data_IF_863551142178
#
_entry.id   IF_863551142178
#
_cell.length_a   1.000
_cell.length_b   1.000
_cell.length_c   1.000
_cell.angle_alpha   90.00
_cell.angle_beta   90.00
_cell.angle_gamma   90.00
#
_symmetry.space_group_name_H-M   'P 1'
#
loop_
_entity.id
_entity.type
_entity.pdbx_description
1 polymer ?
#
# COMPACT_ATOMS: atom_id res chain seq x y z
N UNK A 1 -6.43 69.23 29.12
CA UNK A 1 -5.52 68.16 29.14
C UNK A 1 -6.11 67.09 29.79
N UNK A 2 -6.60 66.17 28.77
CA UNK A 2 -7.19 64.88 30.27
C UNK A 2 -6.10 63.80 29.97
N UNK A 3 -5.52 63.41 30.88
CA UNK A 3 -4.94 61.99 30.95
C UNK A 3 -5.37 60.77 31.08
N UNK A 4 -5.27 60.06 30.02
CA UNK A 4 -5.80 58.44 29.43
C UNK A 4 -5.64 57.59 30.96
N UNK A 5 -6.33 56.61 31.17
CA UNK A 5 -5.87 55.87 32.07
C UNK A 5 -4.98 54.91 31.12
N UNK A 6 -4.06 54.37 31.81
CA UNK A 6 -2.67 53.82 31.43
C UNK A 6 -3.00 52.24 31.72
N UNK A 7 -4.24 51.98 32.12
CA UNK A 7 -4.87 50.25 32.13
C UNK A 7 -6.04 49.85 30.99
N UNK A 8 -5.52 50.79 30.12
CA UNK A 8 -6.42 50.22 29.12
C UNK A 8 -6.03 49.20 27.80
N UNK A 9 -4.55 49.39 27.53
CA UNK A 9 -3.33 49.82 26.86
C UNK A 9 -2.98 47.76 27.07
N UNK A 10 -3.71 46.95 28.39
CA UNK A 10 -2.67 45.43 28.57
C UNK A 10 -3.87 44.62 28.49
N UNK A 11 -5.08 45.14 28.12
CA UNK A 11 -5.88 43.99 27.66
C UNK A 11 -6.23 43.59 26.66
N UNK A 12 -5.48 44.31 25.35
CA UNK A 12 -5.30 43.95 24.08
C UNK A 12 -4.16 43.16 23.93
N UNK A 13 -3.23 43.07 24.46
CA UNK A 13 -2.13 42.08 23.99
C UNK A 13 -2.36 40.32 24.50
N UNK A 14 -3.26 40.08 24.88
CA UNK A 14 -3.74 38.79 25.54
C UNK A 14 -4.72 37.62 24.60
N UNK A 15 -4.84 38.20 23.32
CA UNK A 15 -5.91 37.62 22.76
C UNK A 15 -5.39 37.20 20.98
N UNK A 16 -4.15 37.22 20.81
CA UNK A 16 -3.37 36.40 19.62
C UNK A 16 -2.04 35.59 19.53
N UNK A 17 -2.44 34.80 20.20
CA UNK A 17 -1.77 34.09 20.21
C UNK A 17 -2.35 32.25 20.35
N UNK A 18 -3.22 31.82 19.56
CA UNK A 18 -4.03 30.49 19.71
C UNK A 18 -4.20 30.20 18.44
N UNK A 19 -3.47 30.43 17.50
CA UNK A 19 -3.45 29.65 16.00
C UNK A 19 -2.42 28.91 15.88
N UNK A 20 -2.00 28.11 16.82
CA UNK A 20 -1.01 26.57 16.14
C UNK A 20 -2.17 25.57 15.36
N UNK A 21 -2.65 25.51 14.32
CA UNK A 21 -3.55 24.75 14.02
C UNK A 21 -2.10 23.20 14.02
N UNK A 22 -2.87 22.10 13.99
CA UNK A 22 -2.29 20.86 14.20
C UNK A 22 -2.31 20.75 12.78
N UNK A 23 -0.69 20.67 12.16
CA UNK A 23 -0.39 20.11 11.34
C UNK A 23 -0.30 18.48 11.62
N UNK A 24 -1.46 17.61 11.66
CA UNK A 24 -1.41 16.39 11.57
C UNK A 24 -0.40 16.22 10.45
N UNK A 25 0.73 15.66 10.59
CA UNK A 25 1.77 15.46 9.41
C UNK A 25 1.04 15.04 7.96
N UNK A 26 0.47 15.35 7.15
CA UNK A 26 0.30 14.91 6.36
C UNK A 26 1.51 14.82 5.08
N UNK A 27 2.04 13.45 5.01
CA UNK A 27 2.99 13.43 3.63
C UNK A 27 2.47 13.54 2.09
N UNK A 28 3.24 14.27 1.96
CA UNK A 28 3.29 14.78 0.16
C UNK A 28 3.28 13.32 -1.00
N UNK A 29 2.59 13.73 -1.76
CA UNK A 29 2.31 12.88 -2.97
C UNK A 29 3.69 13.11 -3.49
N UNK A 30 4.44 12.29 -4.14
CA UNK A 30 5.81 12.55 -4.44
C UNK A 30 5.31 11.78 -5.74
N UNK A 31 4.79 12.07 -6.37
CA UNK A 31 4.18 11.70 -7.72
C UNK A 31 3.94 13.18 -8.62
N UNK A 32 5.01 13.88 -9.87
CA UNK A 32 4.27 15.19 -9.87
C UNK A 32 2.80 15.38 -9.89
N UNK A 33 1.90 16.44 -9.55
CA UNK A 33 0.64 17.00 -9.91
C UNK A 33 0.48 16.91 -11.57
N UNK A 34 1.45 17.42 -12.34
CA UNK A 34 1.33 17.43 -13.47
C UNK A 34 1.24 16.44 -14.27
N UNK A 35 1.87 14.94 -13.38
CA UNK A 35 1.35 13.90 -14.63
C UNK A 35 0.25 13.35 -13.68
N UNK A 36 -0.86 13.64 -14.28
CA UNK A 36 -2.24 13.07 -14.21
C UNK A 36 -2.24 11.64 -14.40
N UNK A 37 -1.19 11.00 -15.13
CA UNK A 37 -1.59 9.49 -14.39
C UNK A 37 -1.58 9.03 -13.87
N UNK A 38 -0.08 8.82 -13.02
CA UNK A 38 0.51 8.95 -11.83
C UNK A 38 -0.52 9.55 -10.64
N UNK A 39 -0.46 10.69 -10.84
CA UNK A 39 -0.82 11.99 -9.55
C UNK A 39 -2.13 11.37 -9.14
N UNK A 40 -3.61 11.35 -9.74
CA UNK A 40 -4.50 10.48 -9.75
C UNK A 40 -4.50 9.33 -9.13
N UNK A 41 -4.17 7.70 -9.52
CA UNK A 41 -4.35 7.02 -8.53
C UNK A 41 -3.61 7.13 -7.40
N UNK A 42 -2.42 7.96 -7.10
CA UNK A 42 -1.68 8.29 -5.92
C UNK A 42 -2.58 9.22 -4.89
N UNK A 43 -3.71 9.78 -5.60
CA UNK A 43 -4.23 10.81 -4.72
C UNK A 43 -5.98 9.72 -4.11
N UNK A 44 -6.20 8.95 -5.11
CA UNK A 44 -7.20 7.96 -4.94
C UNK A 44 -6.54 6.90 -3.80
N UNK A 45 -5.26 6.44 -4.11
CA UNK A 45 -4.87 5.81 -3.17
C UNK A 45 -5.04 6.15 -1.53
N UNK A 46 -4.06 7.52 -1.91
CA UNK A 46 -4.18 8.18 -0.32
C UNK A 46 -5.73 7.97 0.22
N UNK A 47 -6.46 8.47 -0.23
CA UNK A 47 -7.58 9.21 0.24
C UNK A 47 -8.39 7.73 0.77
N UNK A 48 -8.50 6.60 0.43
CA UNK A 48 -8.73 5.33 0.77
C UNK A 48 -8.01 4.12 1.36
N UNK A 49 -6.73 4.01 0.67
CA UNK A 49 -6.15 3.17 1.46
C UNK A 49 -4.94 3.38 2.68
N UNK A 50 -5.00 5.05 2.81
CA UNK A 50 -4.14 5.62 3.73
C UNK A 50 -3.53 4.91 5.15
N UNK A 51 -4.74 4.75 5.68
CA UNK A 51 -5.27 4.18 7.43
C UNK A 51 -4.60 2.93 7.20
N UNK A 52 -4.32 2.34 6.46
CA UNK A 52 -3.35 0.92 6.35
C UNK A 52 -2.23 0.16 5.85
N UNK A 53 -1.86 1.24 5.08
CA UNK A 53 -0.88 1.16 4.02
C UNK A 53 0.03 2.47 4.14
N UNK A 54 1.63 2.15 4.33
CA UNK A 54 2.76 2.42 3.98
C UNK A 54 2.77 3.00 2.22
N UNK A 55 3.38 3.39 1.98
CA UNK A 55 3.44 3.96 0.58
C UNK A 55 3.96 5.63 0.18
N UNK A 56 5.17 5.56 -0.64
CA UNK A 56 6.13 6.57 -0.24
C UNK A 56 5.34 7.51 -1.60
N UNK A 57 5.26 6.78 -2.69
CA UNK A 57 4.65 7.80 -3.60
C UNK A 57 3.29 8.24 -3.62
N UNK A 58 2.74 7.68 -2.71
CA UNK A 58 0.79 7.89 -2.28
C UNK A 58 1.20 9.29 -1.23
N UNK A 59 2.09 9.50 -0.35
CA UNK A 59 2.54 10.03 0.30
C UNK A 59 1.53 9.67 1.64
N UNK A 60 1.75 8.00 2.02
CA UNK A 60 0.99 7.31 2.96
C UNK A 60 1.63 6.40 4.03
N UNK A 61 1.35 6.52 5.28
CA UNK A 61 2.54 5.92 6.96
C UNK A 61 1.04 4.88 7.44
N UNK A 62 0.73 4.11 7.13
CA UNK A 62 -0.27 3.48 7.88
C UNK A 62 -0.01 1.86 8.44
N UNK A 63 1.06 1.48 7.93
CA UNK A 63 1.90 0.13 8.11
C UNK A 63 2.54 0.93 9.68
N UNK A 64 2.68 -0.49 9.95
CA UNK A 64 3.57 -0.70 11.11
C UNK A 64 5.57 -0.21 10.57
N UNK A 65 6.39 0.45 10.95
CA UNK A 65 7.60 0.30 10.65
C UNK A 65 8.29 -0.96 11.35
N UNK A 66 8.08 -1.80 12.20
CA UNK A 66 8.15 -3.03 12.99
C UNK A 66 7.28 -3.74 12.58
N UNK A 67 7.87 -5.25 12.04
CA UNK A 67 6.95 -6.12 11.98
C UNK A 67 6.76 -6.69 13.44
N UNK A 68 7.30 -6.57 14.53
CA UNK A 68 7.48 -6.88 15.36
C UNK A 68 6.06 -6.38 16.45
N UNK A 69 5.68 -5.01 16.14
CA UNK A 69 4.64 -4.16 16.14
C UNK A 69 4.06 -3.93 15.73
N UNK A 70 3.54 -5.14 14.40
CA UNK A 70 2.65 -4.09 13.79
C UNK A 70 0.83 -4.82 14.60
N UNK A 71 0.08 -4.40 14.25
CA UNK A 71 -1.32 -4.66 14.33
C UNK A 71 -1.72 -5.37 13.43
N UNK A 72 -2.87 -6.40 13.86
CA UNK A 72 -3.47 -7.20 12.93
C UNK A 72 -3.92 -6.44 12.11
N UNK A 73 -4.33 -5.18 11.81
CA UNK A 73 -4.94 -4.23 10.99
C UNK A 73 -3.57 -3.75 9.52
N UNK A 74 -3.32 -3.67 9.99
CA UNK A 74 -1.92 -2.82 9.25
C UNK A 74 -1.56 -3.61 7.98
N UNK A 75 -1.90 -3.16 6.64
CA UNK A 75 -1.61 -3.17 5.25
C UNK A 75 0.09 -3.49 5.30
N UNK A 76 -0.19 -4.15 4.08
CA UNK A 76 1.75 -4.00 3.87
C UNK A 76 2.33 -2.46 3.42
N UNK A 77 3.21 -2.38 3.66
CA UNK A 77 3.94 -1.41 3.28
C UNK A 77 4.73 -1.02 1.80
N UNK A 78 3.97 -0.89 0.97
CA UNK A 78 4.48 -1.04 -0.70
C UNK A 78 5.59 -0.34 -0.64
N UNK A 79 6.45 0.46 0.07
CA UNK A 79 7.79 0.68 0.06
C UNK A 79 9.13 -0.83 -0.14
N UNK A 80 8.81 -1.57 0.69
CA UNK A 80 9.65 -2.68 0.53
C UNK A 80 9.11 -3.64 0.35
N UNK A 81 8.08 -3.39 -0.43
CA UNK A 81 7.73 -5.07 -1.11
C UNK A 81 6.85 -5.31 -2.30
N UNK A 82 7.40 -5.83 -3.41
CA UNK A 82 7.37 -5.75 -4.71
C UNK A 82 5.36 -6.24 -4.48
N UNK A 83 4.94 -5.63 -5.86
CA UNK A 83 3.01 -6.23 -6.09
C UNK A 83 3.37 -6.37 -7.90
N UNK A 84 2.54 -6.75 -8.39
CA UNK A 84 1.91 -6.65 -9.84
C UNK A 84 0.00 -6.69 -9.70
N UNK A 85 0.06 -6.13 -10.69
CA UNK A 85 -1.17 -5.41 -10.85
C UNK A 85 -2.09 -6.33 -11.19
N UNK A 86 -2.10 -7.52 -11.21
CA UNK A 86 -3.57 -8.53 -10.64
C UNK A 86 -3.99 -8.92 -9.38
N UNK A 87 -2.81 -8.95 -8.77
CA UNK A 87 -2.17 -9.63 -7.27
C UNK A 87 -3.01 -8.14 -6.49
N UNK A 88 -2.76 -6.99 -6.78
CA UNK A 88 -3.43 -5.47 -6.34
C UNK A 88 -4.90 -5.09 -6.86
N UNK A 89 -4.98 -5.42 -8.13
CA UNK A 89 -6.44 -5.28 -7.97
C UNK A 89 -7.36 -6.25 -7.32
N UNK A 90 -6.79 -7.75 -7.79
CA UNK A 90 -7.38 -8.49 -6.56
C UNK A 90 -8.16 -8.35 -5.47
N UNK A 91 -6.61 -7.95 -4.83
CA UNK A 91 -7.11 -7.88 -3.18
C UNK A 91 -7.94 -6.22 -3.43
N UNK A 92 -7.85 -5.57 -3.70
CA UNK A 92 -8.70 -4.64 -4.05
C UNK A 92 -10.65 -4.50 -3.87
N UNK A 93 -10.24 -5.20 -4.60
CA UNK A 93 -11.84 -6.31 -5.00
C UNK A 93 -12.52 -6.92 -3.89
N UNK A 94 -11.22 -8.08 -3.15
CA UNK A 94 -12.23 -9.14 -2.74
C UNK A 94 -11.21 -8.86 -0.81
N UNK A 95 -10.63 -7.73 -0.61
CA UNK A 95 -10.66 -7.10 0.32
C UNK A 95 -9.44 -7.94 1.19
N UNK A 96 -8.28 -7.56 0.42
CA UNK A 96 -6.86 -8.43 0.21
C UNK A 96 -6.85 -10.13 0.11
N UNK A 97 -6.06 -10.59 0.62
CA UNK A 97 -6.15 -12.36 0.51
C UNK A 97 -6.74 -12.92 0.79
N UNK A 98 -7.25 -12.36 2.26
CA UNK A 98 -8.01 -12.97 3.02
C UNK A 98 -9.41 -12.52 3.31
N UNK A 99 -10.08 -11.41 2.51
CA UNK A 99 -11.13 -10.95 2.84
C UNK A 99 -11.57 -10.39 4.55
N UNK A 100 -10.23 -10.57 5.19
CA UNK A 100 -10.71 -10.68 6.43
C UNK A 100 -10.25 -9.34 7.34
N UNK A 101 -9.64 -8.29 7.03
CA UNK A 101 -8.98 -7.26 7.28
C UNK A 101 -9.32 -5.74 6.33
N UNK A 102 -8.65 -5.95 5.20
CA UNK A 102 -8.85 -5.24 4.03
C UNK A 102 -10.37 -4.93 4.06
N UNK A 103 -10.87 -3.99 3.70
CA UNK A 103 -11.95 -4.16 2.86
C UNK A 103 -12.29 -4.18 1.94
N UNK A 104 -13.48 -4.85 1.45
CA UNK A 104 -13.40 -5.02 -0.57
C UNK A 104 -13.79 -3.83 -1.05
N UNK A 105 -13.86 -3.90 -2.13
CA UNK A 105 -14.23 -3.17 -3.12
C UNK A 105 -14.51 -1.44 -2.74
N UNK A 106 -13.16 -1.11 -1.95
CA UNK A 106 -12.98 0.03 -1.75
C UNK A 106 -12.60 1.30 -2.65
N UNK A 107 -12.35 0.67 -3.76
CA UNK A 107 -12.19 1.42 -4.88
C UNK A 107 -12.39 0.44 -5.90
N UNK A 108 -13.45 1.00 -6.98
CA UNK A 108 -14.23 -0.09 -8.24
C UNK A 108 -13.76 0.67 -9.69
N UNK A 109 -14.22 -0.43 -10.83
CA UNK A 109 -14.09 -0.11 -12.00
C UNK A 109 -12.96 0.41 -12.46
N UNK A 110 -12.56 1.78 -13.31
CA UNK A 110 -11.04 1.82 -13.48
C UNK A 110 -10.31 2.50 -12.78
N UNK A 111 -10.69 3.53 -11.54
CA UNK A 111 -9.80 4.16 -10.85
C UNK A 111 -9.21 2.47 -9.90
N UNK A 112 -9.68 1.59 -9.45
CA UNK A 112 -9.29 0.38 -9.34
C UNK A 112 -8.25 -0.26 -10.04
N UNK A 113 -8.21 -0.11 -11.11
CA UNK A 113 -7.30 -0.66 -12.03
C UNK A 113 -6.18 0.44 -11.97
N UNK A 114 -6.06 1.71 -12.31
CA UNK A 114 -5.50 2.88 -12.32
C UNK A 114 -4.54 2.89 -10.64
N UNK A 115 -5.15 2.41 -9.70
CA UNK A 115 -4.64 2.25 -8.38
C UNK A 115 -3.64 1.22 -8.63
N UNK A 116 -4.44 -0.12 -8.92
CA UNK A 116 -3.59 -1.29 -8.93
C UNK A 116 -2.14 -1.59 -10.11
N UNK A 117 -2.45 -0.51 -10.91
CA UNK A 117 -0.86 -0.31 -11.56
C UNK A 117 0.05 0.64 -11.22
N UNK A 118 -0.44 1.46 -10.66
CA UNK A 118 0.07 2.74 -9.74
C UNK A 118 1.32 2.50 -8.60
N UNK A 119 0.35 1.13 -7.85
CA UNK A 119 0.85 0.67 -6.86
C UNK A 119 1.94 -0.36 -7.58
N UNK A 120 1.64 -1.40 -8.68
CA UNK A 120 2.52 -2.14 -9.43
C UNK A 120 3.87 -1.71 -9.78
N UNK A 121 3.77 -0.42 -10.58
CA UNK A 121 4.79 0.66 -10.74
C UNK A 121 5.63 0.91 -9.88
N UNK A 122 5.26 1.47 -8.62
CA UNK A 122 6.04 1.68 -7.73
C UNK A 122 6.57 0.83 -6.23
N UNK A 123 5.44 -0.21 -6.77
CA UNK A 123 6.13 -0.81 -5.15
C UNK A 123 7.26 -1.63 -5.15
N UNK A 124 7.78 -1.62 -3.80
CA UNK A 124 9.25 -2.49 -3.78
C UNK A 124 10.22 -1.61 -4.11
N UNK A 125 10.02 -0.04 -4.31
CA UNK A 125 11.36 1.17 -4.87
C UNK A 125 12.35 1.27 -4.09
N UNK A 126 12.11 0.61 -2.20
CA UNK A 126 13.04 0.26 -1.38
C UNK A 126 13.25 -1.34 -1.19
N UNK A 127 12.86 -2.24 -1.92
CA UNK A 127 12.90 -4.11 -1.94
C UNK A 127 14.66 -4.26 -2.73
N UNK A 128 15.20 -3.71 -3.59
CA UNK A 128 16.21 -3.62 -4.63
C UNK A 128 15.47 -4.47 -5.54
N UNK A 129 16.25 -5.14 -6.60
CA UNK A 129 15.97 -5.99 -7.24
C UNK A 129 14.53 -6.64 -6.99
N UNK A 130 13.72 -6.57 -8.33
CA UNK A 130 12.61 -7.51 -8.52
C UNK A 130 12.62 -8.62 -8.93
N UNK A 131 12.18 -10.06 -8.30
CA UNK A 131 12.20 -11.14 -8.54
C UNK A 131 11.63 -11.53 -10.04
N UNK A 132 12.18 -12.20 -10.62
CA UNK A 132 11.68 -13.13 -12.31
C UNK A 132 10.20 -13.18 -12.23
N UNK A 133 9.31 -12.53 -12.72
CA UNK A 133 7.90 -13.39 -13.24
C UNK A 133 6.60 -12.77 -11.97
N UNK A 134 7.25 -11.65 -10.93
CA UNK A 134 6.64 -11.06 -9.73
C UNK A 134 5.95 -10.05 -10.33
N UNK A 135 6.29 -9.51 -11.85
CA UNK A 135 5.73 -8.35 -12.35
C UNK A 135 6.53 -7.35 -12.42
N UNK A 136 7.06 -6.71 -13.92
CA UNK A 136 7.71 -5.55 -13.53
C UNK A 136 7.71 -4.66 -14.91
N UNK A 137 8.62 -3.57 -15.53
CA UNK A 137 8.04 -2.93 -16.54
C UNK A 137 8.21 -3.36 -17.66
N UNK A 138 8.83 -4.81 -17.91
CA UNK A 138 9.19 -5.63 -19.18
C UNK A 138 7.62 -6.03 -19.79
N UNK A 139 6.84 -6.14 -18.44
CA UNK A 139 5.70 -6.84 -18.64
C UNK A 139 4.35 -6.30 -18.38
N UNK A 140 4.75 -4.95 -18.26
CA UNK A 140 3.43 -4.05 -18.28
C UNK A 140 2.80 -4.17 -16.72
N UNK A 141 4.28 -4.75 -15.84
CA UNK A 141 3.39 -4.79 -14.33
C UNK A 141 2.64 -5.93 -14.06
N UNK A 142 2.58 -7.08 -14.92
CA UNK A 142 1.66 -7.95 -14.53
C UNK A 142 2.27 -9.52 -13.94
N UNK A 143 1.50 -9.92 -13.38
CA UNK A 143 2.51 -11.33 -12.62
C UNK A 143 2.65 -12.21 -13.96
N UNK A 144 3.62 -13.04 -13.82
CA UNK A 144 3.38 -14.08 -14.51
C UNK A 144 3.07 -15.36 -13.49
N UNK A 145 2.48 -15.69 -14.18
CA UNK A 145 2.53 -17.44 -13.43
C UNK A 145 3.21 -18.49 -13.72
N UNK A 146 4.54 -18.28 -14.29
CA UNK A 146 5.44 -19.08 -14.27
C UNK A 146 6.57 -18.54 -13.06
N UNK A 147 5.90 -19.43 -11.99
CA UNK A 147 7.41 -20.26 -11.42
C UNK A 147 8.37 -20.27 -12.31
N UNK A 148 9.68 -19.81 -11.76
CA UNK A 148 10.98 -20.30 -12.81
C UNK A 148 11.24 -21.67 -12.01
N UNK A 149 11.00 -22.73 -12.63
CA UNK A 149 11.28 -23.73 -12.14
C UNK A 149 12.66 -24.23 -12.03
N UNK A 150 13.30 -22.95 -12.17
CA UNK A 150 15.17 -23.17 -12.67
C UNK A 150 15.47 -22.94 -10.87
N UNK A 151 15.29 -23.40 -10.23
CA UNK A 151 15.86 -23.98 -8.96
C UNK A 151 15.64 -25.57 -8.64
N UNK A 152 15.89 -26.23 -9.07
CA UNK A 152 16.40 -27.58 -8.59
C UNK A 152 16.78 -28.15 -9.91
N UNK A 153 18.19 -27.72 -9.77
CA UNK A 153 19.25 -28.93 -10.66
C UNK A 153 19.64 -30.03 -9.18
N UNK A 154 19.01 -31.14 -8.73
CA UNK A 154 19.61 -32.09 -7.88
C UNK A 154 19.10 -32.43 -7.84
N UNK A 155 18.60 -34.11 -8.39
CA UNK A 155 18.89 -35.52 -8.01
C UNK A 155 17.14 -35.91 -7.55
N UNK A 156 16.72 -36.46 -8.78
CA UNK A 156 16.15 -38.01 -8.45
C UNK A 156 15.35 -38.43 -7.94
N UNK A 157 13.68 -38.77 -7.59
CA UNK A 157 13.58 -40.19 -8.33
C UNK A 157 11.54 -39.70 -7.86
N UNK A 158 10.89 -39.83 -8.72
CA UNK A 158 9.62 -40.41 -9.18
C UNK A 158 9.34 -42.01 -9.29
N UNK A 159 9.66 -42.39 -7.64
CA UNK A 159 8.24 -43.48 -7.89
C UNK A 159 7.26 -42.78 -6.91
N UNK A 160 6.21 -42.69 -7.70
CA UNK A 160 4.91 -42.80 -7.48
C UNK A 160 4.56 -44.21 -6.75
N UNK A 161 4.47 -44.55 -5.48
CA UNK A 161 3.71 -45.69 -4.69
C UNK A 161 2.69 -44.91 -4.45
N UNK A 162 1.34 -44.88 -4.97
CA UNK A 162 -0.26 -45.03 -4.54
C UNK A 162 -0.55 -46.41 -3.55
N UNK A 163 -0.99 -46.38 -2.40
CA UNK A 163 -1.57 -47.64 -2.65
C UNK A 163 -2.70 -47.10 -2.13
N UNK A 164 -3.80 -46.82 -2.67
CA UNK A 164 -5.33 -46.66 -2.94
C UNK A 164 -5.36 -47.99 -1.76
N UNK A 165 -6.50 -47.50 -1.33
CA UNK A 165 -7.29 -48.87 0.14
C UNK A 165 -8.72 -48.99 -0.42
N UNK A 166 -8.89 -49.97 -1.39
CA UNK A 166 -9.95 -50.48 -1.66
C UNK A 166 -10.23 -51.20 -1.67
N UNK A 167 -10.26 -51.76 -0.51
CA UNK A 167 -11.24 -53.09 -0.01
C UNK A 167 -12.56 -53.39 -0.02
N UNK A 168 -13.26 -53.61 -1.30
CA UNK A 168 -14.57 -54.26 -1.24
C UNK A 168 -15.07 -55.59 -1.73
N UNK A 169 -15.45 -56.29 -1.03
CA UNK A 169 -16.44 -57.43 -1.29
C UNK A 169 -15.80 -58.62 -1.66
N UNK A 170 -16.52 -59.34 -0.92
CA UNK A 170 -17.16 -60.56 -0.49
C UNK A 170 -17.99 -60.89 0.47
#
# INVERSE_FOLDING_TARGET
MTRLPKSITLAAAALAASVTFAACGEQKIEVSKSDTSEYRPAQLFKERCAGCHTFKQAGTHGSAANIRTRERTDGPNFNVRHECTERVLYAIQNGGFSGAIMPGNIIVGEDAKLVAQFVAKYAGSEAGDRPEGTGDASNGYSCTSLRSDTGTTGGDDVTQDDPGDNTGGN
#
